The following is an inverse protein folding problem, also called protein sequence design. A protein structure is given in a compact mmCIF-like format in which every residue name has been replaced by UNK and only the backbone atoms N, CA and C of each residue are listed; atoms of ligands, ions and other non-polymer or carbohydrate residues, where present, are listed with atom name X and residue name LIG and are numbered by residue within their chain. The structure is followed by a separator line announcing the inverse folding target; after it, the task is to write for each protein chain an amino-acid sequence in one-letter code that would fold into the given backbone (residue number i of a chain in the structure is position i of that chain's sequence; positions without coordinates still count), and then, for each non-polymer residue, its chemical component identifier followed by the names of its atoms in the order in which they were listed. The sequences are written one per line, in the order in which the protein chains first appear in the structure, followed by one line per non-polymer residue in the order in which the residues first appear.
data_IF_421156434013
#
_entry.id   IF_421156434013
#
_cell.length_a   1.000
_cell.length_b   1.000
_cell.length_c   1.000
_cell.angle_alpha   90.00
_cell.angle_beta   90.00
_cell.angle_gamma   90.00
#
_symmetry.space_group_name_H-M   'P 1'
#
loop_
_entity.id
_entity.type
_entity.pdbx_description
1 polymer ?
#
# COMPACT_ATOMS: atom_id res chain seq x y z
N UNK A 1 31.41 20.01 43.05
CA UNK A 1 30.20 19.43 43.06
C UNK A 1 29.58 19.16 41.04
N UNK A 2 29.64 18.16 40.81
CA UNK A 2 29.44 17.57 39.73
C UNK A 2 27.63 17.17 39.75
N UNK A 3 26.97 17.23 38.87
CA UNK A 3 25.40 16.65 39.03
C UNK A 3 25.48 15.42 38.62
N UNK A 4 24.59 14.58 38.64
CA UNK A 4 24.62 13.36 38.47
C UNK A 4 24.24 13.43 36.81
N UNK A 5 24.81 12.14 35.88
CA UNK A 5 23.96 12.23 34.44
C UNK A 5 23.19 10.94 34.73
N UNK A 6 22.13 10.99 35.24
CA UNK A 6 21.58 9.65 35.57
C UNK A 6 19.89 10.29 34.99
N UNK A 7 19.42 11.33 34.01
CA UNK A 7 18.22 11.42 34.06
C UNK A 7 17.49 11.82 32.71
N UNK A 8 18.51 11.15 31.46
CA UNK A 8 18.03 11.29 29.98
C UNK A 8 18.29 10.12 29.35
N UNK A 9 17.57 8.63 30.02
CA UNK A 9 17.73 7.65 29.34
C UNK A 9 16.27 7.25 29.35
N UNK A 10 15.98 8.23 28.17
CA UNK A 10 14.50 7.71 27.65
C UNK A 10 14.82 6.26 27.19
N UNK A 11 13.69 4.85 27.23
CA UNK A 11 13.81 3.96 26.80
C UNK A 11 13.82 4.60 25.44
N UNK A 12 15.22 4.20 24.83
CA UNK A 12 15.77 3.20 23.76
C UNK A 12 15.45 1.97 24.13
N UNK A 13 14.66 1.41 23.84
CA UNK A 13 14.52 0.01 23.63
C UNK A 13 15.19 -0.50 22.69
N UNK A 14 16.73 -1.23 23.45
CA UNK A 14 17.29 -1.82 22.32
C UNK A 14 16.82 -3.24 21.63
N UNK A 15 16.63 -2.40 20.52
CA UNK A 15 15.90 -3.97 19.67
C UNK A 15 17.18 -4.77 19.34
N UNK A 16 16.38 -5.56 20.40
CA UNK A 16 17.93 -7.06 20.47
C UNK A 16 17.97 -7.49 18.74
N UNK A 17 18.73 -7.96 17.78
CA UNK A 17 18.77 -8.28 16.70
C UNK A 17 19.16 -9.62 17.08
N UNK A 18 18.62 -10.80 16.09
CA UNK A 18 19.10 -11.88 16.04
C UNK A 18 19.68 -11.81 14.83
N UNK A 19 20.47 -11.23 14.10
CA UNK A 19 20.88 -11.47 12.70
C UNK A 19 22.18 -10.20 12.58
N UNK A 20 23.39 -10.38 11.95
CA UNK A 20 24.26 -9.36 11.63
C UNK A 20 23.37 -8.59 10.52
N UNK A 21 23.97 -6.83 11.23
CA UNK A 21 23.23 -5.55 11.09
C UNK A 21 23.40 -5.09 9.33
N UNK A 22 24.10 -5.97 8.30
CA UNK A 22 24.38 -5.14 7.50
C UNK A 22 23.23 -6.24 6.68
N UNK A 23 22.88 -7.09 6.68
CA UNK A 23 21.71 -7.95 5.78
C UNK A 23 19.94 -7.20 6.15
N UNK A 24 20.07 -7.32 7.42
CA UNK A 24 19.09 -6.46 8.04
C UNK A 24 19.21 -5.04 7.66
N UNK A 25 19.68 -4.33 7.31
CA UNK A 25 20.03 -2.53 6.89
C UNK A 25 19.74 -3.01 5.55
N UNK A 26 19.69 -3.97 4.56
CA UNK A 26 19.29 -4.14 3.47
C UNK A 26 17.79 -4.46 3.20
N UNK A 27 17.25 -5.34 3.85
CA UNK A 27 15.94 -5.75 4.15
C UNK A 27 15.17 -4.55 4.38
N UNK A 28 15.93 -3.78 5.47
CA UNK A 28 14.92 -2.64 5.61
C UNK A 28 14.68 -1.17 4.58
N UNK A 29 15.78 -1.66 3.53
CA UNK A 29 16.01 -0.80 2.17
C UNK A 29 15.14 -0.99 1.17
N UNK A 30 15.31 -1.90 1.55
CA UNK A 30 14.16 -3.54 -0.03
C UNK A 30 12.89 -2.98 0.74
N UNK A 31 11.95 -3.08 1.95
CA UNK A 31 11.26 -3.05 2.47
C UNK A 31 10.21 -1.69 2.24
N UNK A 32 11.11 -0.45 2.61
CA UNK A 32 10.86 0.91 2.62
C UNK A 32 10.80 1.23 0.81
N UNK A 33 11.66 0.87 0.28
CA UNK A 33 11.22 1.11 -1.39
C UNK A 33 10.13 0.71 -1.61
N UNK A 34 9.97 -0.78 -1.68
CA UNK A 34 8.74 -1.31 -1.90
C UNK A 34 7.44 -0.51 -1.70
N UNK A 35 7.39 -0.47 -0.13
CA UNK A 35 6.15 0.34 0.46
C UNK A 35 5.82 2.00 -0.38
N UNK A 36 7.55 2.35 -0.39
CA UNK A 36 7.21 3.77 -1.61
C UNK A 36 6.79 3.66 -2.62
N UNK A 37 7.11 2.29 -3.76
CA UNK A 37 6.85 2.25 -4.68
C UNK A 37 5.22 2.13 -4.86
N UNK A 38 4.53 1.19 -3.90
CA UNK A 38 3.44 0.86 -3.58
C UNK A 38 2.23 1.95 -3.70
N UNK A 39 2.69 2.59 -2.50
CA UNK A 39 2.19 4.10 -2.11
C UNK A 39 2.49 5.16 -3.14
N UNK A 40 3.36 5.63 -3.98
CA UNK A 40 3.64 6.02 -4.84
C UNK A 40 2.67 6.01 -6.43
N UNK A 41 2.93 4.48 -6.71
CA UNK A 41 2.14 4.36 -7.44
C UNK A 41 0.62 4.60 -7.21
N UNK A 42 -0.01 4.12 -6.41
CA UNK A 42 -1.53 4.66 -5.66
C UNK A 42 -1.77 6.31 -6.17
N UNK A 43 -0.81 6.98 -5.54
CA UNK A 43 -0.92 8.23 -5.47
C UNK A 43 -0.82 8.98 -7.33
N UNK A 44 0.25 7.95 -7.75
CA UNK A 44 -0.17 8.46 -9.55
C UNK A 44 -1.31 7.89 -10.33
N UNK A 45 -1.92 7.02 -9.76
CA UNK A 45 -3.35 6.62 -10.48
C UNK A 45 -3.87 7.68 -9.70
N UNK A 46 -4.00 8.20 -8.21
CA UNK A 46 -5.36 9.11 -8.43
C UNK A 46 -4.97 10.49 -8.81
N UNK A 47 -3.64 10.65 -9.07
CA UNK A 47 -3.70 12.15 -9.85
C UNK A 47 -3.73 12.23 -11.94
N UNK A 48 -3.91 11.11 -12.02
CA UNK A 48 -4.38 10.11 -13.51
C UNK A 48 -5.75 10.85 -13.05
N UNK A 49 -6.68 9.96 -11.93
CA UNK A 49 -8.14 9.47 -12.11
C UNK A 49 -8.66 10.78 -11.95
N UNK A 50 -8.43 11.92 -10.92
CA UNK A 50 -8.48 13.08 -10.52
C UNK A 50 -8.13 14.29 -11.44
N UNK A 51 -7.22 14.02 -12.45
CA UNK A 51 -6.78 15.23 -13.03
C UNK A 51 -6.92 15.08 -14.75
N UNK A 52 -7.52 13.81 -15.22
CA UNK A 52 -7.97 13.07 -16.51
C UNK A 52 -9.64 12.82 -16.39
N UNK A 53 -9.76 13.95 -17.45
CA UNK A 53 -11.29 13.95 -18.11
C UNK A 53 -11.75 13.27 -19.60
N UNK A 54 -11.36 11.89 -19.65
CA UNK A 54 -12.07 11.56 -20.44
C UNK A 54 -13.68 12.07 -21.44
N UNK A 55 -13.29 12.61 -22.61
CA UNK A 55 -14.95 12.80 -23.35
C UNK A 55 -15.16 11.65 -24.25
N UNK A 56 -14.14 11.07 -24.68
CA UNK A 56 -14.57 10.01 -26.14
C UNK A 56 -14.06 8.44 -25.75
N UNK A 57 -14.27 8.19 -26.63
CA UNK A 57 -14.03 6.45 -26.29
C UNK A 57 -12.40 6.07 -26.39
N UNK A 58 -11.68 6.56 -27.57
CA UNK A 58 -10.55 6.56 -27.46
C UNK A 58 -9.61 7.07 -25.96
N UNK A 59 -9.85 8.34 -25.45
CA UNK A 59 -9.43 8.92 -24.41
C UNK A 59 -9.71 7.97 -22.95
N UNK A 60 -10.90 7.22 -23.27
CA UNK A 60 -11.17 6.47 -22.12
C UNK A 60 -11.07 4.95 -21.99
N UNK A 61 -10.55 4.48 -23.22
CA UNK A 61 -9.97 3.27 -23.14
C UNK A 61 -7.99 3.69 -22.83
N UNK A 62 -7.51 4.81 -23.16
CA UNK A 62 -6.15 5.01 -22.95
C UNK A 62 -5.99 5.40 -21.13
N UNK A 63 -7.13 5.92 -20.85
CA UNK A 63 -7.12 5.93 -19.34
C UNK A 63 -7.35 4.89 -18.61
N UNK A 64 -8.28 4.13 -18.97
CA UNK A 64 -8.44 3.34 -18.30
C UNK A 64 -7.39 2.17 -18.03
N UNK A 65 -6.51 1.46 -19.74
CA UNK A 65 -5.30 0.73 -19.92
C UNK A 65 -4.25 0.92 -18.88
N UNK A 66 -3.92 2.62 -18.61
CA UNK A 66 -2.75 3.41 -17.89
C UNK A 66 -2.76 2.60 -16.50
N UNK A 67 -4.47 3.02 -16.24
CA UNK A 67 -4.49 2.72 -14.70
C UNK A 67 -4.66 0.72 -14.17
N UNK A 68 -5.29 0.52 -15.40
CA UNK A 68 -4.88 -1.04 -15.05
C UNK A 68 -3.27 -1.47 -15.21
N UNK A 69 -2.27 -1.19 -16.33
CA UNK A 69 -1.20 -1.37 -16.12
C UNK A 69 -0.09 -1.03 -15.08
N UNK A 70 -0.44 0.17 -14.37
CA UNK A 70 -0.11 0.67 -13.44
C UNK A 70 -0.19 -0.25 -12.29
N UNK A 71 -1.64 -0.48 -12.40
CA UNK A 71 -2.22 -1.26 -10.98
C UNK A 71 -0.90 -2.90 -11.31
N UNK A 72 -0.83 -3.73 -12.45
CA UNK A 72 -1.08 -4.73 -12.43
C UNK A 72 0.55 -5.20 -12.43
N UNK A 73 1.90 -3.70 -13.23
CA UNK A 73 3.19 -4.06 -12.97
C UNK A 73 3.80 -3.25 -12.24
N UNK A 74 3.24 -2.63 -11.20
CA UNK A 74 3.43 -1.38 -10.01
C UNK A 74 2.98 -1.83 -8.90
N UNK A 75 2.12 -1.41 -8.80
CA UNK A 75 1.04 -1.52 -7.54
C UNK A 75 1.62 -3.54 -6.82
N UNK A 76 0.75 -3.85 -7.79
CA UNK A 76 0.42 -5.58 -7.83
C UNK A 76 2.18 -6.17 -7.21
N UNK A 77 3.08 -5.96 -7.80
CA UNK A 77 4.54 -6.58 -7.55
C UNK A 77 5.01 -5.43 -5.74
N UNK A 78 4.73 -4.36 -6.02
CA UNK A 78 5.38 -3.99 -5.09
C UNK A 78 4.75 -4.33 -3.89
N UNK A 79 3.29 -4.37 -3.68
CA UNK A 79 2.61 -5.14 -2.66
C UNK A 79 3.20 -6.23 -2.34
N UNK A 80 2.97 -7.16 -2.83
CA UNK A 80 4.10 -8.50 -2.73
C UNK A 80 5.16 -8.65 -2.54
N UNK A 81 5.77 -7.43 -2.21
CA UNK A 81 7.49 -7.51 -2.00
C UNK A 81 7.51 -6.28 -0.96
N UNK A 82 6.86 -5.63 -0.93
CA UNK A 82 6.19 -5.06 0.02
C UNK A 82 6.14 -6.13 1.46
N UNK A 83 4.74 -6.69 1.55
CA UNK A 83 4.40 -7.88 1.88
C UNK A 83 5.63 -9.06 2.39
N UNK A 84 6.05 -9.29 1.44
CA UNK A 84 7.22 -11.16 1.68
C UNK A 84 8.47 -9.73 2.31
N UNK A 85 9.05 -8.87 2.17
CA UNK A 85 10.30 -8.01 2.65
C UNK A 85 9.87 -7.98 4.10
N UNK A 86 8.52 -7.49 4.64
CA UNK A 86 8.03 -7.55 5.87
C UNK A 86 7.48 -8.75 6.65
N UNK A 87 7.71 -9.92 5.78
CA UNK A 87 7.68 -11.34 6.64
C UNK A 87 9.30 -11.45 7.26
N UNK A 88 9.79 -11.08 6.11
CA UNK A 88 11.60 -11.64 6.54
C UNK A 88 11.72 -10.31 7.59
N UNK A 89 11.33 -9.13 7.88
CA UNK A 89 11.91 -8.38 8.80
C UNK A 89 11.14 -8.70 10.17
N UNK A 90 9.98 -9.04 10.07
CA UNK A 90 9.53 -9.18 11.04
C UNK A 90 9.89 -10.73 12.07
N UNK A 91 10.40 -11.68 10.97
CA UNK A 91 10.73 -13.04 11.37
C UNK A 91 12.39 -12.84 12.04
N UNK A 92 13.24 -12.07 11.45
CA UNK A 92 14.27 -11.48 11.98
C UNK A 92 14.67 -10.39 13.21
N UNK A 93 13.93 -9.73 13.19
CA UNK A 93 14.03 -8.63 14.33
C UNK A 93 12.92 -8.99 15.67
N UNK A 94 12.97 -8.72 16.56
CA UNK A 94 12.70 -8.92 18.35
C UNK A 94 11.20 -8.36 18.10
N UNK A 95 10.41 -7.88 17.21
CA UNK A 95 9.21 -7.36 16.79
C UNK A 95 8.16 -8.04 16.69
N UNK A 96 9.11 -9.53 16.12
CA UNK A 96 8.46 -10.51 15.68
C UNK A 96 6.57 -10.43 14.68
N UNK A 97 5.77 -11.21 14.76
CA UNK A 97 4.41 -11.16 14.42
C UNK A 97 3.52 -10.80 15.43
N UNK A 98 3.16 -11.01 16.28
CA UNK A 98 2.38 -10.68 17.26
C UNK A 98 2.77 -9.97 18.52
N UNK A 99 4.01 -9.70 18.26
CA UNK A 99 4.39 -8.51 19.78
C UNK A 99 3.75 -7.37 20.23
N UNK A 100 2.98 -6.86 18.77
CA UNK A 100 2.15 -5.84 19.20
C UNK A 100 1.15 -5.61 18.16
N UNK A 101 -0.13 -4.93 19.08
CA UNK A 101 -1.43 -4.99 18.02
C UNK A 101 -1.13 -3.86 16.98
N UNK A 102 -0.19 -3.37 17.00
CA UNK A 102 -0.16 -2.36 15.73
C UNK A 102 0.44 -2.73 14.67
N UNK A 103 1.58 -4.42 14.60
CA UNK A 103 2.09 -4.98 14.20
C UNK A 103 0.51 -6.36 13.40
N UNK A 104 0.12 -6.38 14.18
CA UNK A 104 -1.20 -7.52 13.68
C UNK A 104 -2.36 -6.96 13.14
N UNK A 105 -2.67 -5.39 13.37
CA UNK A 105 -3.16 -5.05 12.39
C UNK A 105 -2.81 -4.80 10.91
N UNK A 106 -1.65 -4.20 11.31
CA UNK A 106 -0.63 -4.18 9.50
C UNK A 106 -0.41 -5.59 9.23
N UNK A 107 -0.82 -6.49 9.46
CA UNK A 107 -0.25 -7.98 8.86
C UNK A 107 -1.95 -7.98 7.90
N UNK A 108 -2.91 -8.23 9.34
CA UNK A 108 -4.48 -8.62 8.90
C UNK A 108 -4.68 -7.20 7.45
N UNK A 109 -4.25 -6.00 7.69
CA UNK A 109 -5.02 -5.34 6.67
C UNK A 109 -4.15 -5.31 5.63
N UNK A 110 -2.88 -5.41 5.67
CA UNK A 110 -1.59 -5.82 4.23
C UNK A 110 -2.59 -6.97 3.47
N UNK A 111 -2.57 -8.07 4.05
CA UNK A 111 -3.19 -9.66 3.61
C UNK A 111 -4.55 -9.30 2.92
N UNK A 112 -5.28 -8.80 3.62
CA UNK A 112 -6.99 -8.39 3.43
C UNK A 112 -6.94 -7.27 2.03
N UNK A 113 -5.88 -6.04 2.22
CA UNK A 113 -5.63 -5.09 1.01
C UNK A 113 -5.07 -5.99 -0.45
N UNK A 114 -4.01 -6.78 -0.13
CA UNK A 114 -3.34 -7.82 -1.32
C UNK A 114 -4.81 -8.79 -2.04
N UNK A 115 -5.08 -9.83 -1.14
CA UNK A 115 -6.21 -10.75 -1.58
C UNK A 115 -7.13 -9.76 -2.33
N UNK A 116 -7.98 -8.51 -1.34
CA UNK A 116 -8.79 -7.95 -2.57
C UNK A 116 -8.37 -7.54 -3.71
N UNK A 117 -7.02 -6.96 -3.41
CA UNK A 117 -6.54 -6.22 -5.25
C UNK A 117 -6.81 -7.05 -6.08
N UNK A 118 -5.97 -8.39 -5.41
CA UNK A 118 -5.93 -9.82 -6.57
C UNK A 118 -7.08 -9.93 -7.23
N UNK A 119 -8.28 -10.66 -6.42
CA UNK A 119 -9.73 -11.15 -6.52
C UNK A 119 -10.64 -10.47 -7.29
N UNK A 120 -10.22 -9.11 -6.81
CA UNK A 120 -11.12 -8.13 -7.06
C UNK A 120 -10.96 -6.89 -7.85
N UNK A 121 -10.24 -6.16 -7.70
CA UNK A 121 -9.70 -5.00 -8.35
C UNK A 121 -8.66 -5.20 -9.74
N UNK A 122 -7.76 -5.41 -9.65
CA UNK A 122 -7.42 -6.39 -10.76
C UNK A 122 -8.36 -6.65 -11.50
N UNK A 123 -9.06 -7.74 -11.64
CA UNK A 123 -9.91 -8.15 -12.80
C UNK A 123 -10.78 -7.11 -13.28
N UNK A 124 -11.36 -6.22 -12.22
CA UNK A 124 -12.39 -5.24 -12.22
C UNK A 124 -11.90 -4.13 -13.16
N UNK A 125 -10.60 -3.74 -13.07
CA UNK A 125 -9.57 -2.88 -13.56
C UNK A 125 -9.43 -3.22 -15.28
N UNK A 126 -9.16 -4.58 -15.32
CA UNK A 126 -8.98 -5.21 -16.26
C UNK A 126 -10.60 -5.26 -17.12
N UNK A 127 -11.56 -5.28 -16.49
CA UNK A 127 -12.97 -5.76 -17.30
C UNK A 127 -13.22 -4.16 -18.39
N UNK A 128 -13.01 -3.20 -16.97
CA UNK A 128 -12.92 -1.95 -17.64
C UNK A 128 -11.93 -1.01 -18.64
N UNK A 129 -11.12 -1.27 -18.70
CA UNK A 129 -10.14 -1.36 -19.60
C UNK A 129 -10.26 -2.02 -20.65
N UNK A 130 -11.03 -3.36 -20.58
CA UNK A 130 -11.75 -4.38 -21.90
C UNK A 130 -13.01 -3.39 -22.37
N UNK A 131 -13.92 -2.98 -21.52
CA UNK A 131 -15.40 -2.33 -21.85
C UNK A 131 -14.89 -1.32 -22.85
N UNK A 132 -14.13 -0.70 -22.17
CA UNK A 132 -13.52 1.36 -23.25
C UNK A 132 -12.51 0.59 -24.67
N UNK A 133 -12.11 -0.52 -24.93
CA UNK A 133 -11.85 -0.61 -26.31
C UNK A 133 -12.72 -1.16 -26.78
N UNK A 134 -13.74 -1.51 -26.80
CA UNK A 134 -15.17 -1.96 -27.42
C UNK A 134 -15.74 -0.94 -27.98
N UNK A 135 -15.10 0.30 -27.36
CA UNK A 135 -16.03 1.66 -27.58
C UNK A 135 -15.53 2.17 -28.83
N UNK A 136 -16.55 2.86 -29.88
CA UNK A 136 -15.98 3.59 -31.13
C UNK A 136 -15.07 4.80 -30.81
N UNK A 137 -14.07 4.73 -31.23
CA UNK A 137 -13.04 6.14 -31.03
C UNK A 137 -13.31 7.31 -30.22
N UNK A 138 -14.53 7.39 -31.81
CA UNK A 138 -14.97 9.04 -31.50
C UNK A 138 -16.28 9.11 -30.83
N UNK A 139 -16.53 8.12 -30.46
CA UNK A 139 -18.10 8.05 -29.49
C UNK A 139 -17.95 8.85 -28.41
N UNK A 140 -19.05 9.42 -27.92
CA UNK A 140 -19.21 10.33 -27.16
C UNK A 140 -19.60 9.53 -25.86
N UNK A 141 -18.82 9.36 -24.38
CA UNK A 141 -19.51 8.23 -23.38
C UNK A 141 -20.72 7.92 -23.10
N UNK A 142 -20.86 6.43 -22.91
CA UNK A 142 -22.30 6.20 -22.77
C UNK A 142 -22.36 6.82 -21.23
N UNK A 143 -23.65 6.66 -21.23
CA UNK A 143 -24.29 7.61 -19.79
C UNK A 143 -23.97 6.51 -18.41
N UNK A 144 -23.59 5.43 -18.29
CA UNK A 144 -23.32 4.35 -17.38
C UNK A 144 -21.51 4.62 -17.50
N UNK A 145 -20.88 5.22 -18.08
CA UNK A 145 -19.45 5.48 -17.47
C UNK A 145 -19.46 6.42 -16.64
N UNK A 146 -20.66 7.60 -16.46
CA UNK A 146 -20.06 8.92 -15.54
C UNK A 146 -20.24 7.26 -13.86
N UNK A 147 -21.18 6.80 -13.54
CA UNK A 147 -21.49 5.91 -12.47
C UNK A 147 -20.14 4.98 -12.33
N UNK A 148 -19.70 4.16 -13.58
CA UNK A 148 -18.56 3.58 -13.10
C UNK A 148 -17.24 4.68 -12.88
N UNK A 149 -17.17 4.94 -13.40
CA UNK A 149 -15.67 6.67 -13.12
C UNK A 149 -16.23 6.89 -11.87
N UNK A 150 -17.13 7.52 -11.18
CA UNK A 150 -17.66 7.34 -10.13
C UNK A 150 -17.04 6.27 -8.84
N UNK A 151 -17.60 5.51 -8.79
CA UNK A 151 -17.45 3.84 -8.47
C UNK A 151 -16.07 3.83 -7.96
N UNK A 152 -14.89 3.87 -9.56
CA UNK A 152 -13.67 3.74 -9.31
C UNK A 152 -12.85 5.29 -8.78
N UNK A 153 -13.34 6.28 -8.58
CA UNK A 153 -13.25 7.22 -7.27
C UNK A 153 -13.46 6.79 -5.99
N UNK A 154 -14.13 6.62 -5.92
CA UNK A 154 -14.76 5.67 -4.44
C UNK A 154 -14.03 4.85 -3.80
N UNK A 155 -13.41 3.61 -4.64
CA UNK A 155 -12.43 2.63 -4.41
C UNK A 155 -11.36 3.54 -4.53
N UNK A 156 -10.66 4.05 -5.00
CA UNK A 156 -9.48 4.76 -4.96
C UNK A 156 -9.26 5.56 -3.86
N UNK A 157 -10.71 6.60 -3.49
CA UNK A 157 -10.64 6.87 -2.16
C UNK A 157 -9.89 6.53 -0.86
N UNK A 158 -10.54 5.03 -1.22
CA UNK A 158 -10.70 4.05 -0.13
C UNK A 158 -9.55 3.75 0.18
N UNK A 159 -8.29 3.07 -0.78
CA UNK A 159 -7.51 2.29 -1.02
C UNK A 159 -5.99 3.75 -0.42
N UNK A 160 -6.31 4.96 -0.76
CA UNK A 160 -5.85 6.06 -0.37
C UNK A 160 -5.65 6.26 1.38
N UNK A 161 -7.20 6.05 1.67
CA UNK A 161 -7.40 6.37 3.37
C UNK A 161 -6.71 5.00 3.71
N UNK A 162 -6.88 3.78 3.48
CA UNK A 162 -6.29 2.64 3.81
C UNK A 162 -4.86 2.75 4.13
N UNK A 163 -3.84 3.23 3.02
CA UNK A 163 -2.36 3.77 2.42
C UNK A 163 -1.87 4.37 3.74
N UNK A 164 -2.48 5.86 3.83
CA UNK A 164 -2.26 6.80 4.67
C UNK A 164 -3.12 6.42 6.35
N UNK A 165 -3.53 5.51 6.35
CA UNK A 165 -4.05 5.04 8.17
C UNK A 165 -2.77 4.20 8.28
N UNK A 166 -2.24 3.26 7.17
CA UNK A 166 -0.89 2.61 7.48
C UNK A 166 0.59 3.23 7.66
N UNK A 167 0.71 4.23 7.46
CA UNK A 167 1.62 5.32 7.58
C UNK A 167 1.44 5.86 9.14
N UNK A 168 0.34 6.75 9.41
CA UNK A 168 -0.03 6.79 10.50
C UNK A 168 0.24 5.92 11.98
N UNK A 169 -0.35 4.55 11.57
CA UNK A 169 0.33 3.35 12.38
C UNK A 169 1.76 3.40 12.13
N UNK A 170 2.09 3.56 11.50
CA UNK A 170 4.07 3.09 11.36
C UNK A 170 4.54 4.19 12.29
N UNK A 171 4.16 5.55 11.96
CA UNK A 171 4.71 6.50 12.89
C UNK A 171 3.96 6.45 14.24
N UNK A 172 3.20 6.70 14.91
CA UNK A 172 2.35 6.51 15.84
C UNK A 172 2.47 5.31 16.69
N UNK A 173 2.60 4.07 16.15
CA UNK A 173 2.29 2.76 17.03
C UNK A 173 1.39 2.48 18.36
N UNK A 174 0.57 2.46 18.09
CA UNK A 174 -0.39 2.63 18.85
C UNK A 174 -0.81 1.19 19.37
N UNK A 175 -1.13 1.45 20.88
CA UNK A 175 -1.77 0.02 21.13
C UNK A 175 -1.01 -0.92 21.90
N UNK A 176 0.48 -0.27 21.86
CA UNK A 176 1.25 -1.00 22.70
C UNK A 176 1.47 -2.52 22.18
N UNK A 177 1.72 -3.21 23.29
CA UNK A 177 2.29 -4.75 24.01
C UNK A 177 0.61 -5.57 23.69
N UNK A 178 0.61 -6.87 23.20
CA UNK A 178 -0.20 -8.03 23.38
C UNK A 178 0.02 -8.75 24.58
N UNK A 179 -0.84 -9.53 24.85
CA UNK A 179 -0.83 -10.53 26.07
C UNK A 179 0.31 -11.48 25.22
N UNK A 180 0.09 -12.26 24.22
CA UNK A 180 0.95 -13.01 23.54
C UNK A 180 2.16 -13.29 23.99
N UNK A 181 3.48 -12.74 24.51
CA UNK A 181 4.49 -12.06 24.43
C UNK A 181 4.90 -13.03 25.45
N UNK A 182 5.68 -13.98 26.02
CA UNK A 182 6.83 -15.11 26.70
C UNK A 182 7.80 -14.07 26.43
#
# INVERSE_FOLDING_TARGET
MRAPKEMLAGDHQLIDYRIRGRELRWLKTLHICFASLWAGATVCIAAIQFGFDPDTGAQMYAYRSILWLIDLWIIAPSALLCMLTGFFYSAMTSFGFVKYWWIILKWVVTIAYNVAGFLFLSPWLEHLARLSRDLPPAQALPAGSVLLSAAQGVVLGAQLGVVGSMILVTILKPWGHTRWHV
#
